data_IF_809560881696
#
_entry.id   IF_809560881696
#
_cell.length_a   1.000
_cell.length_b   1.000
_cell.length_c   1.000
_cell.angle_alpha   90.00
_cell.angle_beta   90.00
_cell.angle_gamma   90.00
#
_symmetry.space_group_name_H-M   'P 1'
#
loop_
_entity.id
_entity.type
_entity.pdbx_description
1 polymer ?
#
# COMPACT_ATOMS: atom_id res chain seq x y z
N UNK A 1 29.28 -54.78 54.69
CA UNK A 1 28.16 -55.28 53.42
C UNK A 1 27.20 -54.19 54.15
N UNK A 2 26.66 -52.87 53.37
CA UNK A 2 25.58 -52.36 53.56
C UNK A 2 24.96 -51.48 52.33
N UNK A 3 23.42 -52.03 52.44
CA UNK A 3 22.18 -51.94 51.52
C UNK A 3 21.60 -50.52 51.65
N UNK A 4 22.08 -49.75 50.69
CA UNK A 4 21.41 -48.43 50.64
C UNK A 4 19.52 -48.81 50.11
N UNK A 5 18.60 -49.05 50.76
CA UNK A 5 17.55 -48.38 50.16
C UNK A 5 17.26 -47.01 48.78
N UNK A 6 16.93 -47.38 47.64
CA UNK A 6 16.14 -46.91 47.57
C UNK A 6 15.17 -46.34 47.21
N UNK A 7 14.57 -45.35 47.84
CA UNK A 7 12.90 -44.97 47.62
C UNK A 7 12.98 -44.48 46.19
N UNK A 8 11.71 -44.96 45.40
CA UNK A 8 11.51 -44.25 44.20
C UNK A 8 9.85 -43.50 44.76
N UNK A 9 9.90 -42.54 44.38
CA UNK A 9 8.59 -41.89 44.62
C UNK A 9 8.01 -42.03 43.32
N UNK A 10 6.69 -41.92 43.38
CA UNK A 10 6.15 -42.04 42.23
C UNK A 10 5.47 -40.55 42.04
N UNK A 11 5.46 -38.99 41.22
CA UNK A 11 5.01 -38.36 40.94
C UNK A 11 4.10 -38.51 40.14
N UNK A 12 2.80 -38.78 40.32
CA UNK A 12 1.55 -38.94 39.72
C UNK A 12 1.42 -37.25 39.13
N UNK A 13 1.84 -37.01 37.95
CA UNK A 13 0.71 -35.77 36.71
C UNK A 13 -0.07 -35.73 36.37
N UNK A 14 -0.74 -35.12 37.28
CA UNK A 14 -2.05 -34.30 37.30
C UNK A 14 -2.07 -33.95 35.86
N UNK A 15 -2.51 -34.58 34.60
CA UNK A 15 -2.52 -33.59 33.15
C UNK A 15 -4.19 -33.08 33.67
N UNK A 16 -4.26 -31.48 34.00
CA UNK A 16 -5.80 -30.61 33.94
C UNK A 16 -5.23 -30.68 32.62
N UNK A 17 -6.82 -31.04 32.25
CA UNK A 17 -7.64 -30.61 31.02
C UNK A 17 -7.84 -29.23 30.67
N UNK A 18 -7.52 -28.07 30.36
CA UNK A 18 -7.70 -27.41 30.31
C UNK A 18 -8.81 -27.12 29.36
N UNK A 19 -10.36 -26.87 29.36
CA UNK A 19 -11.18 -26.62 28.49
C UNK A 19 -10.61 -25.80 26.87
N UNK A 20 -10.39 -25.70 26.13
CA UNK A 20 -9.75 -25.51 24.63
C UNK A 20 -11.18 -24.67 24.51
N UNK A 21 -10.58 -23.16 24.24
CA UNK A 21 -11.31 -22.28 24.18
C UNK A 21 -12.27 -22.76 22.92
N UNK A 22 -13.22 -23.19 22.51
CA UNK A 22 -13.92 -23.19 21.45
C UNK A 22 -13.60 -21.98 20.57
N UNK A 23 -12.69 -21.86 19.45
CA UNK A 23 -12.95 -21.16 18.48
C UNK A 23 -14.03 -20.62 17.87
N UNK A 24 -14.43 -18.98 17.49
CA UNK A 24 -15.37 -18.80 16.97
C UNK A 24 -15.60 -19.27 16.01
N UNK A 25 -17.02 -19.65 15.45
CA UNK A 25 -17.02 -20.04 14.09
C UNK A 25 -16.36 -18.72 12.72
N UNK A 26 -15.67 -19.41 12.08
CA UNK A 26 -14.68 -18.69 11.30
C UNK A 26 -16.33 -18.07 10.52
N UNK A 27 -16.48 -16.45 10.50
CA UNK A 27 -17.14 -15.67 9.98
C UNK A 27 -16.97 -15.87 8.15
N UNK A 28 -18.17 -16.56 7.66
CA UNK A 28 -18.02 -16.31 6.04
C UNK A 28 -17.69 -15.54 5.82
N UNK A 29 -16.68 -15.85 4.18
CA UNK A 29 -15.93 -14.32 3.26
C UNK A 29 -17.44 -13.41 3.40
N UNK A 30 -18.65 -13.68 2.09
CA UNK A 30 -19.56 -12.91 1.94
C UNK A 30 -20.04 -12.09 3.50
N UNK A 31 -19.96 -12.85 4.45
CA UNK A 31 -20.81 -11.42 5.55
C UNK A 31 -19.87 -11.08 5.47
N UNK A 32 -18.63 -11.53 5.84
CA UNK A 32 -17.13 -10.56 6.74
C UNK A 32 -16.99 -9.44 5.42
N UNK A 33 -17.02 -9.79 4.29
CA UNK A 33 -16.72 -8.48 2.95
C UNK A 33 -17.98 -7.77 3.08
N UNK A 34 -19.05 -8.20 3.15
CA UNK A 34 -20.34 -7.21 3.09
C UNK A 34 -19.83 -6.06 4.17
N UNK A 35 -20.07 -6.74 5.30
CA UNK A 35 -19.97 -5.88 6.85
C UNK A 35 -18.85 -4.73 6.43
N UNK A 36 -17.52 -5.12 6.11
CA UNK A 36 -16.43 -4.41 5.88
C UNK A 36 -16.62 -3.20 5.36
N UNK A 37 -17.43 -3.52 3.72
CA UNK A 37 -17.92 -2.60 2.70
C UNK A 37 -18.94 -1.80 3.24
N UNK A 38 -19.55 -2.15 3.92
CA UNK A 38 -20.67 -1.47 4.88
C UNK A 38 -20.03 -0.33 5.36
N UNK A 39 -18.78 -0.69 6.81
CA UNK A 39 -18.08 -0.18 7.24
C UNK A 39 -17.49 1.35 6.76
N UNK A 40 -16.37 0.92 5.51
CA UNK A 40 -15.39 1.74 4.57
C UNK A 40 -16.50 2.61 3.84
N UNK A 41 -17.64 1.82 3.72
CA UNK A 41 -18.65 3.01 2.89
C UNK A 41 -19.08 4.32 4.18
N UNK A 42 -19.35 4.20 5.03
CA UNK A 42 -19.21 5.24 6.37
C UNK A 42 -18.19 5.83 6.71
N UNK A 43 -17.24 5.46 6.66
CA UNK A 43 -16.08 6.19 6.86
C UNK A 43 -15.94 7.63 6.85
N UNK A 44 -15.84 7.60 5.56
CA UNK A 44 -15.77 9.04 4.49
C UNK A 44 -14.38 9.70 4.71
N UNK A 45 -13.80 9.73 5.75
CA UNK A 45 -12.46 10.83 5.09
C UNK A 45 -10.88 9.36 6.11
N UNK A 46 -10.01 9.38 4.79
CA UNK A 46 -8.65 8.50 5.33
C UNK A 46 -7.65 9.42 4.96
N UNK A 47 -6.15 8.84 5.15
CA UNK A 47 -5.03 9.96 4.92
C UNK A 47 -4.36 8.96 3.94
N UNK A 48 -3.89 9.11 3.28
CA UNK A 48 -2.70 8.51 2.03
C UNK A 48 -1.44 9.26 2.47
N UNK A 49 -0.52 8.35 2.52
CA UNK A 49 0.47 8.75 2.75
C UNK A 49 1.74 7.63 1.61
N UNK A 50 2.20 8.86 0.36
CA UNK A 50 3.69 7.87 -0.14
C UNK A 50 4.51 8.33 0.25
N UNK A 51 5.66 7.31 0.53
CA UNK A 51 6.87 7.38 1.63
C UNK A 51 7.65 6.50 0.91
N UNK A 52 9.11 6.63 0.60
CA UNK A 52 9.55 5.67 0.12
C UNK A 52 11.42 6.81 0.14
N UNK A 53 12.22 5.60 -0.37
CA UNK A 53 13.73 6.04 -0.80
C UNK A 53 13.65 7.16 -1.89
N UNK A 54 12.65 7.63 -2.31
CA UNK A 54 12.67 8.52 -3.26
C UNK A 54 12.40 9.58 -3.02
N UNK A 55 11.69 9.88 -1.52
CA UNK A 55 11.65 10.88 -0.86
C UNK A 55 13.19 11.86 -0.54
N UNK A 56 14.25 11.06 -0.20
CA UNK A 56 15.58 11.87 -0.40
C UNK A 56 16.36 12.45 -1.62
N UNK A 57 15.68 12.29 -2.78
CA UNK A 57 15.38 13.56 -3.67
C UNK A 57 14.75 14.09 -4.13
N UNK A 58 13.97 14.41 -3.16
CA UNK A 58 13.02 15.54 -2.64
C UNK A 58 12.04 16.20 -4.40
N UNK A 59 11.72 14.96 -4.85
CA UNK A 59 11.53 15.53 -6.53
C UNK A 59 9.93 14.42 -7.02
N UNK A 60 9.70 13.97 -5.51
CA UNK A 60 8.07 13.43 -5.89
C UNK A 60 8.83 12.16 -6.31
N UNK A 61 7.63 10.69 -5.94
CA UNK A 61 7.93 8.89 -6.10
C UNK A 61 8.35 8.83 -7.59
N UNK A 62 7.76 9.35 -8.51
CA UNK A 62 8.07 9.22 -9.98
C UNK A 62 9.54 9.79 -10.36
N UNK A 63 10.25 9.65 -9.34
CA UNK A 63 11.74 10.49 -9.76
C UNK A 63 13.04 9.29 -10.08
N UNK A 64 12.92 8.46 -10.14
CA UNK A 64 13.37 7.53 -10.71
C UNK A 64 13.04 7.14 -12.29
N UNK A 65 12.04 7.50 -12.80
CA UNK A 65 11.37 7.48 -14.02
C UNK A 65 11.38 8.66 -14.37
N UNK A 66 11.03 9.79 -13.71
CA UNK A 66 10.94 11.19 -14.40
C UNK A 66 12.53 11.87 -14.56
N UNK A 67 13.73 11.57 -13.58
CA UNK A 67 14.76 11.51 -13.90
C UNK A 67 15.57 10.92 -15.15
N UNK A 68 15.29 10.06 -14.91
CA UNK A 68 15.70 8.61 -16.23
C UNK A 68 17.07 8.37 -15.31
N UNK A 69 17.14 8.01 -14.54
CA UNK A 69 18.23 7.56 -13.16
C UNK A 69 18.57 6.33 -13.44
N UNK A 70 19.20 5.87 -13.14
CA UNK A 70 20.19 4.32 -13.57
C UNK A 70 19.38 3.79 -12.23
N UNK A 71 18.93 2.11 -12.11
CA UNK A 71 18.33 1.95 -11.48
C UNK A 71 18.93 0.94 -10.29
N UNK A 72 20.57 1.09 -11.21
CA UNK A 72 21.33 0.26 -9.39
C UNK A 72 21.67 1.58 -8.79
N UNK A 73 22.16 2.08 -9.47
CA UNK A 73 22.64 3.82 -9.04
C UNK A 73 21.28 4.11 -7.68
N UNK A 74 20.10 4.15 -8.00
CA UNK A 74 18.88 4.80 -7.44
C UNK A 74 18.97 3.58 -6.38
N UNK A 75 18.98 2.21 -6.36
CA UNK A 75 19.04 0.99 -5.17
C UNK A 75 20.06 1.86 -4.17
N UNK A 76 21.26 2.15 -4.50
CA UNK A 76 22.46 2.60 -3.45
C UNK A 76 21.46 3.83 -2.12
N UNK A 77 20.50 4.84 -2.96
CA UNK A 77 20.04 5.15 -2.02
C UNK A 77 19.18 4.74 -0.53
N UNK A 78 18.96 3.42 -0.63
CA UNK A 78 18.44 2.74 0.55
C UNK A 78 19.57 2.82 1.93
N UNK A 79 21.27 2.80 1.10
CA UNK A 79 22.14 2.81 1.92
C UNK A 79 22.14 4.50 2.57
N UNK A 80 21.67 4.99 2.64
CA UNK A 80 21.38 6.37 3.01
C UNK A 80 19.84 7.17 3.89
N UNK A 81 19.53 6.01 3.74
CA UNK A 81 17.56 6.05 4.30
C UNK A 81 17.76 6.01 5.81
N UNK A 82 17.70 6.98 6.55
CA UNK A 82 17.42 6.98 7.82
C UNK A 82 16.45 7.83 8.65
N UNK A 83 15.46 7.73 8.40
CA UNK A 83 14.43 8.74 9.02
C UNK A 83 14.42 8.98 10.88
N UNK A 84 15.32 9.45 10.99
CA UNK A 84 15.43 9.51 12.63
C UNK A 84 13.92 10.39 13.18
N UNK A 85 13.51 10.99 12.57
CA UNK A 85 12.70 11.60 13.42
C UNK A 85 11.14 11.21 12.97
N UNK A 86 11.44 10.01 12.73
CA UNK A 86 9.82 8.91 12.53
C UNK A 86 9.10 8.55 13.44
N UNK A 87 8.04 9.35 13.34
CA UNK A 87 6.87 8.64 15.36
C UNK A 87 5.75 8.13 14.80
N UNK A 88 5.90 6.89 14.86
CA UNK A 88 3.68 6.12 14.17
C UNK A 88 2.87 6.61 15.11
N UNK A 89 3.55 6.83 16.55
CA UNK A 89 2.45 7.58 17.48
C UNK A 89 1.90 9.09 17.21
N UNK A 90 3.21 9.83 16.55
CA UNK A 90 2.68 10.91 16.47
C UNK A 90 2.11 11.57 15.17
N UNK A 91 2.45 10.60 14.22
CA UNK A 91 1.54 10.45 13.17
C UNK A 91 0.30 10.20 12.91
N UNK A 92 -0.17 8.51 14.09
CA UNK A 92 -1.56 8.39 13.88
C UNK A 92 -2.39 9.11 14.61
N UNK A 93 -1.80 9.59 15.78
CA UNK A 93 -2.41 10.89 16.63
C UNK A 93 -2.96 12.16 15.67
N UNK A 94 -2.07 12.55 14.88
CA UNK A 94 -2.51 13.71 13.92
C UNK A 94 -3.65 13.50 13.07
N UNK A 95 -3.46 12.63 12.62
CA UNK A 95 -4.32 11.39 11.52
C UNK A 95 -5.76 11.56 12.35
N UNK A 96 -5.80 11.31 13.41
CA UNK A 96 -7.30 10.72 13.90
C UNK A 96 -7.70 11.99 14.37
N UNK A 97 -6.95 13.00 15.09
CA UNK A 97 -7.28 15.06 15.18
C UNK A 97 -7.88 15.32 13.85
N UNK A 98 -7.50 15.11 12.72
CA UNK A 98 -7.77 14.90 11.94
C UNK A 98 -9.43 14.72 11.34
N UNK A 99 -9.96 14.00 12.30
CA UNK A 99 -10.93 13.31 11.82
C UNK A 99 -10.72 11.59 10.80
N UNK A 100 -10.07 11.56 9.92
CA UNK A 100 -9.89 10.11 9.85
C UNK A 100 -10.00 9.00 10.02
N UNK A 101 -10.29 7.77 9.78
CA UNK A 101 -11.01 6.47 10.43
C UNK A 101 -9.58 5.72 9.76
N UNK A 102 -9.16 5.92 8.72
CA UNK A 102 -8.10 4.76 8.21
C UNK A 102 -6.76 5.73 7.73
N UNK A 103 -5.59 5.25 7.29
CA UNK A 103 -4.48 5.05 7.00
C UNK A 103 -4.21 4.28 5.75
N UNK A 104 -4.21 4.92 4.49
CA UNK A 104 -3.74 4.26 3.78
C UNK A 104 -1.84 4.44 3.42
N UNK A 105 -0.96 3.57 3.06
CA UNK A 105 0.42 4.01 3.33
C UNK A 105 0.55 2.99 2.08
N UNK A 106 1.59 3.21 0.93
CA UNK A 106 2.24 2.86 0.59
C UNK A 106 3.96 1.76 1.30
N UNK A 107 3.38 0.65 0.88
CA UNK A 107 3.92 -0.44 1.88
C UNK A 107 5.36 -1.27 0.84
N UNK A 108 5.18 -0.19 -0.60
CA UNK A 108 5.90 -0.99 -1.82
C UNK A 108 5.39 -0.15 -3.22
N UNK A 109 6.18 1.12 -3.39
CA UNK A 109 6.02 2.03 -4.71
C UNK A 109 6.24 1.50 -6.09
N UNK A 110 5.98 2.18 -7.34
CA UNK A 110 6.81 1.21 -8.54
C UNK A 110 8.48 1.61 -8.65
N UNK A 111 8.94 2.13 -7.29
CA UNK A 111 10.55 2.12 -7.66
C UNK A 111 10.71 0.83 -7.06
N UNK A 112 10.34 0.15 -6.37
CA UNK A 112 10.47 -1.12 -5.97
C UNK A 112 10.68 -2.01 -4.24
N UNK A 113 10.93 -0.42 -3.54
CA UNK A 113 11.53 -0.53 -2.22
C UNK A 113 10.23 -0.58 -1.35
N UNK A 114 10.53 -1.71 -0.38
CA UNK A 114 9.45 -2.05 0.11
C UNK A 114 9.71 -1.43 1.82
N UNK A 115 8.89 -0.82 2.10
CA UNK A 115 8.97 -0.33 3.71
C UNK A 115 8.33 -0.76 4.68
N UNK A 116 8.65 -2.14 4.46
CA UNK A 116 8.28 -3.29 5.66
C UNK A 116 9.35 -4.53 5.18
N UNK A 117 9.62 -5.13 6.72
CA UNK A 117 10.09 -6.42 6.79
C UNK A 117 9.55 -7.31 5.75
N UNK A 118 10.65 -7.76 4.69
CA UNK A 118 10.14 -8.81 3.58
C UNK A 118 11.12 -10.37 3.52
N UNK A 119 10.76 -10.81 3.89
CA UNK A 119 11.57 -12.32 3.15
C UNK A 119 12.02 -12.51 1.77
N UNK A 120 11.16 -11.79 0.92
CA UNK A 120 11.48 -11.80 -0.37
C UNK A 120 11.97 -10.91 -1.23
N UNK A 121 12.71 -9.97 -0.32
CA UNK A 121 13.60 -9.47 -1.33
C UNK A 121 14.19 -8.58 -0.06
N UNK A 122 15.41 -8.50 -0.07
CA UNK A 122 16.72 -7.42 0.26
C UNK A 122 16.68 -6.22 -0.07
N UNK A 123 15.92 -5.54 -0.73
CA UNK A 123 15.73 -4.82 -0.98
C UNK A 123 14.24 -3.60 -0.38
N UNK A 124 14.61 -3.53 0.85
CA UNK A 124 13.46 -3.07 1.42
C UNK A 124 14.27 -2.18 2.92
N UNK A 125 13.30 -1.81 3.86
CA UNK A 125 13.68 -0.62 4.60
C UNK A 125 14.48 -1.71 6.14
N UNK A 126 14.48 -2.58 6.18
CA UNK A 126 14.94 -3.35 7.35
C UNK A 126 16.53 -3.24 6.72
N UNK A 127 16.64 -4.25 6.10
CA UNK A 127 18.04 -5.02 5.58
C UNK A 127 18.76 -3.85 4.81
N UNK A 128 18.12 -3.15 4.17
CA UNK A 128 18.81 -2.53 2.79
C UNK A 128 19.68 -1.35 3.51
N UNK A 129 18.60 -0.74 4.66
CA UNK A 129 18.85 0.65 5.19
C UNK A 129 19.43 0.68 6.78
N UNK A 130 20.19 1.63 6.94
CA UNK A 130 20.92 2.14 8.58
C UNK A 130 20.04 2.45 9.10
N UNK A 131 18.56 2.39 8.86
CA UNK A 131 17.30 2.28 10.14
C UNK A 131 16.56 1.34 10.58
N UNK A 132 17.15 0.14 9.49
CA UNK A 132 16.44 -1.33 10.66
C UNK A 132 15.73 -1.09 11.29
N UNK A 133 14.56 -0.33 11.04
CA UNK A 133 13.15 -0.56 11.69
C UNK A 133 12.42 -1.00 10.44
N UNK A 134 10.96 -1.59 11.07
CA UNK A 134 10.02 -1.70 10.28
C UNK A 134 8.61 -0.82 10.53
N UNK A 135 9.22 -0.01 9.81
CA UNK A 135 8.05 1.37 9.87
C UNK A 135 6.50 0.89 9.89
N UNK A 136 6.37 -0.09 8.94
CA UNK A 136 4.68 -0.56 8.64
C UNK A 136 4.59 -1.46 9.74
N UNK A 137 5.31 -2.36 10.29
CA UNK A 137 4.77 -2.64 11.30
C UNK A 137 4.50 -1.68 12.54
N UNK A 138 5.41 -1.04 12.97
CA UNK A 138 4.86 0.46 13.94
C UNK A 138 3.81 1.03 13.82
N UNK A 139 3.21 1.39 12.21
CA UNK A 139 2.36 2.62 11.86
C UNK A 139 1.05 1.67 12.05
N UNK A 140 1.31 -0.22 11.21
CA UNK A 140 -0.13 -0.57 11.85
C UNK A 140 -0.95 -1.06 13.19
N UNK A 141 0.49 -1.40 13.70
CA UNK A 141 0.51 -1.69 15.60
C UNK A 141 -0.03 -0.39 16.12
N UNK A 142 0.14 0.96 16.52
CA UNK A 142 -0.56 2.25 16.35
C UNK A 142 -1.40 2.66 16.34
N UNK A 143 -1.85 2.26 14.51
CA UNK A 143 -3.27 2.77 14.25
C UNK A 143 -4.25 1.70 14.47
N UNK A 144 -3.96 0.13 14.98
CA UNK A 144 -4.48 -0.57 15.56
C UNK A 144 -4.80 -0.20 17.63
N UNK A 145 -3.70 0.31 17.94
CA UNK A 145 -3.83 0.72 19.51
C UNK A 145 -4.47 2.20 19.79
N UNK A 146 -4.39 3.28 18.20
CA UNK A 146 -5.26 4.05 18.23
C UNK A 146 -7.10 4.00 18.08
N UNK A 147 -7.16 2.61 17.59
CA UNK A 147 -8.16 2.77 16.55
C UNK A 147 -8.62 2.98 15.44
N UNK A 148 -7.18 3.18 14.36
CA UNK A 148 -7.76 3.51 12.70
C UNK A 148 -8.05 2.47 12.34
N UNK A 149 -7.99 2.31 11.41
CA UNK A 149 -8.04 1.38 10.20
C UNK A 149 -6.56 1.32 9.90
N UNK A 150 -5.41 0.68 9.12
CA UNK A 150 -4.69 0.51 8.21
C UNK A 150 -4.95 -0.54 6.74
N UNK A 151 -4.71 0.62 5.51
CA UNK A 151 -4.90 0.06 4.44
C UNK A 151 -3.53 0.01 3.84
N UNK A 152 -2.80 -0.90 2.81
CA UNK A 152 -1.67 -1.00 2.34
C UNK A 152 -2.09 -0.96 1.24
N UNK A 153 -0.98 0.29 0.44
CA UNK A 153 -1.08 0.61 -1.04
C UNK A 153 -0.36 -0.90 -1.39
N UNK A 154 0.03 -1.03 -2.25
CA UNK A 154 0.87 -2.40 -3.42
C UNK A 154 1.07 -2.03 -4.82
N UNK A 155 2.26 -1.51 -5.14
CA UNK A 155 2.52 -1.97 -6.44
C UNK A 155 2.62 -2.85 -7.35
N UNK A 156 1.62 -2.70 -8.29
CA UNK A 156 1.86 -4.09 -9.26
C UNK A 156 2.78 -4.18 -10.00
N UNK A 157 3.44 -3.19 -10.29
CA UNK A 157 4.35 -2.67 -11.16
C UNK A 157 5.48 -2.52 -10.39
N UNK A 158 6.79 -2.51 -10.66
CA UNK A 158 8.20 -2.80 -10.31
C UNK A 158 8.98 -2.18 -11.29
N UNK A 159 9.77 -0.97 -11.47
CA UNK A 159 10.58 -0.43 -11.86
C UNK A 159 12.25 -0.84 -12.25
N UNK A 160 11.96 -1.47 -10.75
CA UNK A 160 13.69 -2.27 -10.60
C UNK A 160 14.02 -3.52 -10.51
N UNK A 161 12.84 -4.47 -10.20
CA UNK A 161 12.91 -6.19 -10.83
C UNK A 161 13.12 -6.72 -12.26
N UNK A 162 14.20 -7.54 -12.65
CA UNK A 162 14.43 -8.01 -13.97
C UNK A 162 13.36 -9.16 -14.35
N UNK A 163 12.59 -9.54 -13.46
CA UNK A 163 11.39 -10.32 -13.72
C UNK A 163 10.40 -9.53 -14.08
N UNK A 164 10.20 -8.43 -13.52
CA UNK A 164 8.79 -7.32 -14.30
C UNK A 164 9.65 -6.52 -15.67
N UNK A 165 10.93 -5.96 -15.51
CA UNK A 165 11.57 -5.70 -16.75
C UNK A 165 12.49 -6.19 -16.88
N UNK A 166 12.96 -7.06 -17.46
CA UNK A 166 14.19 -7.76 -17.59
C UNK A 166 15.64 -6.91 -18.24
N UNK A 167 16.59 -6.70 -18.21
CA UNK A 167 17.89 -6.38 -18.88
C UNK A 167 17.93 -4.95 -19.01
N UNK A 168 17.92 -4.25 -17.88
CA UNK A 168 17.97 -2.70 -17.17
C UNK A 168 16.81 -2.12 -18.02
N UNK A 169 15.78 -2.73 -18.38
CA UNK A 169 14.71 -2.39 -19.13
C UNK A 169 13.56 -1.37 -17.30
N UNK A 170 13.42 -0.43 -17.42
CA UNK A 170 12.54 0.32 -16.47
C UNK A 170 11.73 1.22 -16.34
N UNK A 171 11.26 2.11 -15.42
CA UNK A 171 10.45 2.75 -15.73
C UNK A 171 8.80 2.48 -16.67
N UNK A 172 7.83 3.75 -16.50
CA UNK A 172 6.49 3.20 -17.43
C UNK A 172 6.41 2.98 -18.85
N UNK A 173 5.98 2.05 -19.32
CA UNK A 173 6.20 1.31 -21.02
C UNK A 173 7.59 0.83 -20.85
N UNK A 174 8.61 0.22 -19.72
CA UNK A 174 9.52 -0.34 -20.07
C UNK A 174 10.83 0.35 -21.02
N UNK A 175 10.76 1.66 -20.19
CA UNK A 175 11.88 2.56 -20.59
C UNK A 175 13.21 1.89 -20.15
N UNK A 176 14.13 1.78 -21.51
CA UNK A 176 15.70 1.62 -20.79
C UNK A 176 16.20 2.73 -20.55
N UNK A 177 17.23 2.77 -18.73
CA UNK A 177 17.85 3.66 -18.37
C UNK A 177 19.16 3.61 -19.13
N UNK A 178 19.97 4.76 -19.18
CA UNK A 178 21.35 4.67 -19.47
C UNK A 178 22.30 4.00 -18.51
N UNK A 179 23.17 3.69 -19.34
CA UNK A 179 23.83 2.24 -18.95
C UNK A 179 23.06 1.00 -18.88
N UNK A 180 22.26 0.65 -19.40
CA UNK A 180 21.58 0.07 -19.37
C UNK A 180 22.41 -1.43 -19.79
N UNK A 181 22.57 -2.63 -19.30
CA UNK A 181 23.16 -3.76 -20.45
C UNK A 181 22.77 -3.51 -21.63
N UNK A 182 23.21 -4.40 -23.08
CA UNK A 182 22.83 -4.52 -24.43
C UNK A 182 22.15 -5.48 -24.62
N UNK A 183 20.64 -5.09 -25.55
CA UNK A 183 19.47 -5.38 -25.38
C UNK A 183 19.86 -6.85 -26.16
N UNK A 184 19.23 -8.06 -26.37
CA UNK A 184 19.76 -9.12 -26.67
C UNK A 184 19.43 -9.27 -28.33
N UNK A 185 19.66 -9.68 -28.94
CA UNK A 185 19.31 -9.94 -30.90
C UNK A 185 17.73 -10.01 -31.00
N UNK A 186 17.34 -10.52 -29.98
CA UNK A 186 15.60 -10.89 -30.54
C UNK A 186 15.31 -10.30 -29.27
N UNK A 187 14.08 -9.43 -29.26
CA UNK A 187 13.21 -9.30 -27.93
C UNK A 187 11.99 -9.81 -28.50
N UNK A 188 12.01 -10.95 -28.42
CA UNK A 188 9.80 -11.54 -28.99
C UNK A 188 8.94 -11.44 -27.70
N UNK A 189 7.70 -11.50 -27.71
CA UNK A 189 7.00 -11.42 -26.95
C UNK A 189 7.31 -12.47 -25.94
N UNK A 190 7.49 -13.84 -26.77
CA UNK A 190 8.10 -14.88 -25.75
C UNK A 190 9.04 -14.76 -24.59
N UNK A 191 10.18 -13.61 -25.11
CA UNK A 191 10.85 -12.79 -24.23
C UNK A 191 10.30 -12.46 -22.82
N UNK A 192 9.59 -11.86 -23.11
CA UNK A 192 8.77 -10.97 -22.00
C UNK A 192 7.64 -12.07 -21.20
N UNK A 193 7.47 -12.94 -21.70
CA UNK A 193 6.29 -13.95 -21.37
C UNK A 193 7.07 -15.57 -21.22
N UNK A 194 8.59 -15.36 -21.09
CA UNK A 194 8.97 -16.83 -20.57
C UNK A 194 8.34 -17.07 -19.35
N UNK A 195 7.43 -17.93 -18.92
CA UNK A 195 6.30 -17.91 -17.77
C UNK A 195 6.84 -18.02 -16.54
N UNK A 196 8.52 -18.86 -17.14
CA UNK A 196 9.17 -18.94 -15.70
C UNK A 196 9.36 -17.57 -15.16
N UNK A 197 10.05 -16.26 -15.66
CA UNK A 197 9.87 -14.98 -14.77
C UNK A 197 8.89 -14.06 -14.49
N UNK A 198 7.89 -14.71 -15.66
CA UNK A 198 6.71 -13.52 -14.66
C UNK A 198 5.90 -14.44 -14.12
N UNK A 199 5.71 -15.66 -13.58
CA UNK A 199 5.40 -16.71 -12.41
C UNK A 199 6.03 -16.40 -11.50
N UNK A 200 7.49 -15.88 -11.78
CA UNK A 200 8.19 -15.71 -10.62
C UNK A 200 8.02 -14.09 -9.87
N UNK A 201 7.45 -13.10 -11.00
CA UNK A 201 7.02 -11.87 -10.34
C UNK A 201 5.70 -12.09 -9.54
N UNK A 202 4.65 -12.52 -9.83
CA UNK A 202 3.46 -13.06 -9.34
C UNK A 202 3.77 -13.66 -8.14
N UNK A 203 4.68 -14.61 -8.22
CA UNK A 203 4.62 -15.24 -6.61
C UNK A 203 5.87 -14.82 -5.77
N UNK A 204 6.54 -13.36 -6.05
CA UNK A 204 7.10 -12.43 -5.37
C UNK A 204 5.88 -11.44 -4.75
N UNK A 205 5.28 -10.59 -5.38
CA UNK A 205 3.79 -10.22 -4.97
C UNK A 205 2.89 -11.04 -4.26
N UNK A 206 2.38 -12.31 -4.21
CA UNK A 206 1.96 -13.23 -3.58
C UNK A 206 2.22 -13.33 -2.09
N UNK A 207 3.86 -13.42 -1.94
CA UNK A 207 4.50 -13.75 -1.11
C UNK A 207 4.66 -12.41 0.07
N UNK A 208 5.10 -11.48 -0.60
CA UNK A 208 4.42 -10.01 -0.21
C UNK A 208 3.33 -9.68 0.37
N UNK A 209 2.33 -10.10 -0.18
CA UNK A 209 0.92 -9.68 -0.12
C UNK A 209 0.81 -11.16 1.20
N UNK A 210 1.23 -12.02 1.26
CA UNK A 210 1.00 -12.99 2.63
C UNK A 210 1.41 -12.51 3.88
N UNK A 211 2.39 -11.54 3.66
CA UNK A 211 3.61 -11.70 4.94
C UNK A 211 3.14 -10.19 5.40
N UNK A 212 2.53 -9.10 4.68
CA UNK A 212 1.37 -8.23 4.42
C UNK A 212 -0.17 -8.33 5.83
N UNK A 213 -0.82 -9.35 5.01
CA UNK A 213 -1.60 -9.79 5.69
C UNK A 213 -1.80 -10.85 6.64
N UNK A 214 -0.43 -11.40 7.45
CA UNK A 214 0.03 -12.39 8.22
C UNK A 214 0.60 -11.31 9.36
N UNK A 215 1.56 -10.89 9.08
CA UNK A 215 2.29 -10.13 10.09
C UNK A 215 2.19 -8.91 11.01
N UNK A 216 1.03 -8.07 10.38
CA UNK A 216 0.45 -6.84 10.70
C UNK A 216 -0.83 -6.58 10.95
N UNK A 217 -1.59 -7.45 11.78
CA UNK A 217 -2.16 -8.25 12.38
C UNK A 217 -3.42 -7.90 11.20
N UNK A 218 -4.82 -7.09 11.49
CA UNK A 218 -6.20 -6.75 10.73
C UNK A 218 -6.06 -5.51 9.90
N UNK A 219 -5.95 -6.05 8.77
CA UNK A 219 -5.73 -5.02 7.37
C UNK A 219 -6.86 -4.37 6.54
N UNK A 220 -7.55 -3.74 6.54
CA UNK A 220 -8.82 -3.38 6.14
C UNK A 220 -8.88 -3.21 4.80
N UNK A 221 -7.59 -2.93 3.89
CA UNK A 221 -7.43 -2.91 2.80
C UNK A 221 -6.19 -3.24 2.17
N UNK A 222 -6.07 -3.25 0.36
CA UNK A 222 -4.83 -3.73 0.14
C UNK A 222 -5.90 -3.07 -1.23
N UNK A 223 -4.79 -1.83 -1.26
CA UNK A 223 -4.81 -0.85 -2.46
C UNK A 223 -4.22 -0.62 -3.21
N UNK A 224 -4.03 -1.23 -4.43
CA UNK A 224 -3.50 -1.64 -5.29
C UNK A 224 -3.08 -0.68 -6.88
N UNK A 225 -2.37 -0.46 -7.30
CA UNK A 225 -2.04 0.45 -8.28
C UNK A 225 -1.09 0.00 -9.45
N UNK A 226 -0.85 0.50 -10.92
CA UNK A 226 0.25 0.25 -11.97
C UNK A 226 -0.14 -0.64 -12.80
N UNK A 227 -1.38 -1.73 -13.02
CA UNK A 227 -1.81 -1.80 -13.95
C UNK A 227 -2.12 -1.52 -15.06
N UNK A 228 -2.00 -0.50 -15.32
CA UNK A 228 -1.96 0.71 -16.87
C UNK A 228 -0.82 0.41 -16.95
N UNK A 229 0.31 0.04 -16.72
CA UNK A 229 1.79 0.44 -17.30
C UNK A 229 1.96 -0.47 -18.35
N UNK A 230 1.84 -1.76 -18.63
CA UNK A 230 1.57 -2.40 -19.86
C UNK A 230 0.58 -2.35 -20.56
N UNK A 231 -0.36 -1.03 -20.57
CA UNK A 231 -1.36 -1.44 -21.63
C UNK A 231 -1.00 -1.84 -22.85
N UNK A 232 0.42 -1.47 -23.33
CA UNK A 232 0.68 -1.49 -24.80
C UNK A 232 1.17 -2.85 -25.55
N UNK A 233 1.39 -3.44 -23.83
CA UNK A 233 2.45 -4.82 -24.27
C UNK A 233 1.83 -6.02 -23.90
N UNK A 234 2.52 -6.86 -24.11
CA UNK A 234 2.13 -8.41 -24.24
C UNK A 234 1.47 -8.73 -22.58
N UNK A 235 1.45 -8.20 -21.62
CA UNK A 235 1.29 -8.18 -20.45
C UNK A 235 0.05 -7.08 -20.15
N UNK A 236 -0.87 -6.06 -20.56
CA UNK A 236 -1.03 -5.36 -20.58
C UNK A 236 -2.39 -5.20 -19.23
N UNK A 237 -3.90 -4.54 -19.43
CA UNK A 237 -4.42 -4.56 -18.61
C UNK A 237 -5.55 -6.02 -18.60
N UNK A 238 -4.42 -6.92 -18.59
CA UNK A 238 -5.61 -8.50 -18.94
C UNK A 238 -5.36 -8.66 -17.28
N UNK A 239 -7.04 -9.04 -16.49
CA UNK A 239 -6.94 -9.37 -15.27
C UNK A 239 -6.19 -10.64 -15.34
N UNK A 240 -6.35 -11.40 -16.45
CA UNK A 240 -6.00 -13.35 -16.09
C UNK A 240 -4.53 -13.07 -16.35
N UNK A 241 -3.53 -11.81 -17.00
CA UNK A 241 -2.19 -12.04 -17.33
C UNK A 241 -1.67 -11.75 -16.37
N UNK A 242 -2.26 -11.12 -15.01
CA UNK A 242 -1.95 -10.70 -14.14
C UNK A 242 -2.17 -11.79 -12.79
N UNK A 243 -2.73 -12.60 -12.99
CA UNK A 243 -3.48 -13.58 -11.89
C UNK A 243 -4.44 -12.62 -11.05
N UNK A 244 -5.22 -11.43 -11.80
CA UNK A 244 -5.52 -10.53 -10.48
C UNK A 244 -6.93 -11.82 -9.62
N UNK A 245 -7.51 -12.55 -10.16
CA UNK A 245 -8.64 -13.35 -9.62
C UNK A 245 -7.95 -14.30 -8.42
N UNK A 246 -6.37 -15.09 -8.69
CA UNK A 246 -6.00 -15.47 -7.40
C UNK A 246 -5.22 -15.10 -6.45
N UNK A 247 -4.72 -13.53 -6.98
CA UNK A 247 -4.62 -12.41 -5.91
C UNK A 247 -5.76 -11.87 -4.96
N UNK A 248 -6.33 -11.80 -5.28
CA UNK A 248 -8.02 -11.19 -5.13
C UNK A 248 -8.11 -12.21 -3.40
N UNK A 249 -8.00 -13.74 -4.42
CA UNK A 249 -8.79 -14.76 -3.53
C UNK A 249 -7.91 -14.87 -2.50
N UNK A 250 -6.35 -14.91 -2.79
CA UNK A 250 -5.29 -14.85 -1.70
C UNK A 250 -6.13 -13.74 -0.41
N UNK A 251 -5.93 -13.23 -0.47
CA UNK A 251 -6.22 -12.00 0.28
C UNK A 251 -7.66 -12.21 0.79
N UNK A 252 -8.45 -11.86 0.26
CA UNK A 252 -9.69 -12.53 1.12
C UNK A 252 -9.98 -14.05 2.03
N UNK A 253 -9.01 -15.03 1.59
CA UNK A 253 -8.87 -16.43 2.26
C UNK A 253 -7.90 -16.16 3.63
N UNK A 254 -7.38 -15.31 3.46
CA UNK A 254 -5.71 -14.75 4.33
C UNK A 254 -6.65 -13.98 5.34
N UNK A 255 -7.22 -12.63 5.04
CA UNK A 255 -8.38 -11.69 5.63
C UNK A 255 -9.96 -11.38 4.79
N UNK A 256 -10.81 -12.28 5.66
CA UNK A 256 -11.89 -12.50 5.01
C UNK A 256 -13.23 -10.93 4.95
N UNK A 257 -12.39 -9.81 5.62
CA UNK A 257 -12.78 -8.42 5.87
C UNK A 257 -11.81 -7.40 5.28
N UNK A 258 -10.74 -7.96 4.40
CA UNK A 258 -9.82 -7.61 3.89
C UNK A 258 -10.50 -6.61 3.24
N UNK A 259 -10.70 -5.40 2.08
CA UNK A 259 -11.16 -5.31 0.77
C UNK A 259 -10.23 -4.89 -0.28
N UNK A 260 -10.52 -4.92 -1.53
CA UNK A 260 -9.76 -5.12 -2.24
C UNK A 260 -10.04 -3.62 -2.82
N UNK A 261 -9.20 -2.98 -3.33
CA UNK A 261 -9.50 -1.87 -4.62
C UNK A 261 -8.33 -1.58 -5.36
N UNK A 262 -8.42 -1.02 -6.45
CA UNK A 262 -7.36 -1.05 -7.78
C UNK A 262 -7.62 0.12 -8.67
N UNK A 263 -6.41 0.85 -8.70
CA UNK A 263 -6.71 2.36 -9.66
C UNK A 263 -6.03 1.74 -10.63
N UNK A 264 -6.62 0.91 -11.30
CA UNK A 264 -6.46 0.86 -13.02
C UNK A 264 -7.58 1.77 -13.91
N UNK A 265 -8.08 2.67 -13.42
CA UNK A 265 -8.69 3.55 -14.22
C UNK A 265 -9.75 3.08 -15.23
N UNK A 266 -10.46 1.91 -14.98
CA UNK A 266 -11.33 1.21 -15.49
C UNK A 266 -12.48 0.80 -15.05
N UNK A 267 -13.41 -0.11 -15.50
CA UNK A 267 -14.67 -0.31 -14.55
C UNK A 267 -14.17 -1.67 -13.87
N UNK A 268 -14.56 -2.11 -12.42
CA UNK A 268 -13.84 -3.19 -11.87
C UNK A 268 -13.81 -4.71 -12.10
N UNK A 269 -12.76 -4.72 -11.58
CA UNK A 269 -13.02 -6.87 -12.01
C UNK A 269 -14.01 -7.42 -10.81
N UNK A 270 -14.27 -8.41 -11.47
CA UNK A 270 -14.43 -9.24 -10.18
C UNK A 270 -13.63 -9.16 -9.21
N UNK A 271 -13.78 -9.54 -7.88
CA UNK A 271 -13.29 -9.58 -6.78
C UNK A 271 -13.03 -8.40 -6.52
N UNK A 272 -12.83 -7.15 -6.94
CA UNK A 272 -13.36 -5.66 -6.25
C UNK A 272 -13.71 -5.50 -5.35
N UNK A 273 -13.27 -4.62 -4.21
CA UNK A 273 -14.03 -4.33 -2.81
C UNK A 273 -14.73 -2.48 -2.90
N UNK A 274 -13.65 -2.12 -3.89
CA UNK A 274 -13.48 -0.83 -3.56
C UNK A 274 -13.72 -0.27 -5.20
N UNK A 275 -14.73 1.12 -5.64
CA UNK A 275 -14.19 1.78 -6.78
C UNK A 275 -12.97 3.00 -6.40
N UNK A 276 -11.91 3.35 -7.37
CA UNK A 276 -11.29 3.75 -7.36
C UNK A 276 -11.31 5.27 -7.87
N UNK A 277 -11.13 6.86 -7.64
CA UNK A 277 -11.20 8.00 -8.68
C UNK A 277 -10.20 8.41 -8.51
N UNK A 278 -8.54 8.58 -9.25
CA UNK A 278 -7.47 8.98 -8.87
C UNK A 278 -7.92 10.90 -9.21
N UNK A 279 -7.92 11.83 -8.31
CA UNK A 279 -8.24 13.12 -8.13
C UNK A 279 -8.85 13.71 -9.13
N UNK A 280 -10.27 13.01 -9.45
CA UNK A 280 -11.63 12.87 -9.51
C UNK A 280 -12.85 12.57 -8.82
N UNK A 281 -13.75 13.50 -8.97
CA UNK A 281 -15.17 12.62 -8.03
C UNK A 281 -15.84 11.53 -8.70
N UNK A 282 -16.20 10.78 -8.46
CA UNK A 282 -17.15 10.01 -9.23
C UNK A 282 -17.98 10.40 -10.28
N UNK A 283 -17.75 9.54 -11.19
CA UNK A 283 -18.12 9.98 -12.63
C UNK A 283 -17.55 11.62 -13.40
N UNK A 284 -16.43 12.25 -12.89
CA UNK A 284 -16.12 12.75 -13.32
C UNK A 284 -14.54 12.52 -14.12
N UNK A 285 -14.19 13.38 -14.88
CA UNK A 285 -13.25 13.40 -15.66
C UNK A 285 -12.71 14.58 -16.12
N UNK A 286 -11.75 14.90 -14.70
CA UNK A 286 -11.20 16.90 -14.89
C UNK A 286 -9.84 16.63 -14.86
N UNK A 287 -9.21 15.32 -14.40
CA UNK A 287 -7.80 15.17 -14.37
C UNK A 287 -7.43 14.01 -15.29
N UNK A 288 -8.29 13.80 -16.13
CA UNK A 288 -7.98 12.87 -17.68
C UNK A 288 -7.69 11.42 -16.98
N UNK A 289 -8.21 10.97 -15.92
CA UNK A 289 -7.61 9.97 -16.00
C UNK A 289 -8.86 8.61 -15.53
N UNK A 290 -10.33 9.11 -15.46
CA UNK A 290 -11.25 8.88 -15.25
C UNK A 290 -12.37 8.60 -16.83
N UNK A 291 -11.45 8.70 -17.87
CA UNK A 291 -12.34 7.92 -19.60
C UNK A 291 -12.81 7.02 -19.31
N UNK A 292 -14.27 6.81 -19.51
CA UNK A 292 -15.04 5.41 -19.26
C UNK A 292 -15.41 4.84 -18.42
N UNK A 293 -14.85 5.41 -17.42
CA UNK A 293 -15.07 4.85 -16.18
C UNK A 293 -16.71 5.45 -15.54
N UNK A 294 -17.08 4.37 -15.69
CA UNK A 294 -18.58 4.62 -14.94
C UNK A 294 -18.94 3.93 -13.68
N UNK A 295 -20.02 5.38 -12.78
CA UNK A 295 -19.45 4.79 -11.71
C UNK A 295 -20.39 3.58 -10.94
N UNK A 296 -19.84 2.63 -10.21
CA UNK A 296 -20.69 1.59 -9.40
C UNK A 296 -21.89 1.82 -8.35
N UNK A 297 -22.90 1.06 -9.00
CA UNK A 297 -23.63 0.84 -8.49
C UNK A 297 -24.16 -0.14 -6.77
N UNK A 298 -22.65 -0.57 -6.49
CA UNK A 298 -22.72 -1.85 -5.51
C UNK A 298 -21.13 -1.34 -4.81
N UNK A 299 -20.19 -0.92 -5.41
CA UNK A 299 -19.42 -1.06 -4.28
C UNK A 299 -19.20 0.32 -4.33
N UNK A 300 -19.18 0.60 -2.90
CA UNK A 300 -17.93 1.65 -1.84
C UNK A 300 -16.94 2.53 -3.30
N UNK A 301 -17.47 3.93 -3.06
CA UNK A 301 -16.56 4.74 -3.70
C UNK A 301 -14.94 5.20 -2.58
N UNK A 302 -14.51 5.59 -3.51
CA UNK A 302 -13.13 6.60 -3.02
C UNK A 302 -12.53 7.26 -4.22
N UNK A 303 -12.43 8.64 -3.52
CA UNK A 303 -11.48 9.76 -4.59
C UNK A 303 -10.26 9.95 -3.57
N UNK A 304 -9.18 9.56 -4.11
CA UNK A 304 -7.34 10.20 -3.43
C UNK A 304 -7.93 11.06 -4.74
N UNK A 305 -6.76 11.91 -3.40
CA UNK A 305 -6.34 13.23 -3.79
C UNK A 305 -5.41 14.11 -3.08
N UNK A 306 -4.48 14.40 -3.73
CA UNK A 306 -2.75 15.45 -3.26
C UNK A 306 -3.32 17.04 -2.53
N UNK A 307 -2.87 17.46 -1.55
CA UNK A 307 -2.84 18.59 -0.65
C UNK A 307 -2.24 19.76 -1.91
N UNK A 308 -1.02 19.25 -2.39
CA UNK A 308 -0.25 19.97 -3.50
C UNK A 308 -0.45 19.10 -4.63
N UNK A 309 0.68 19.01 -5.54
CA UNK A 309 0.76 18.28 -6.89
C UNK A 309 1.54 17.24 -6.95
N UNK A 310 2.39 17.07 -5.93
CA UNK A 310 3.14 15.33 -5.95
C UNK A 310 2.23 14.41 -4.95
N UNK A 311 2.72 13.71 -4.93
CA UNK A 311 1.94 12.33 -4.13
C UNK A 311 3.27 12.18 -3.32
N UNK A 312 4.47 11.92 -3.64
CA UNK A 312 6.01 12.13 -2.57
C UNK A 312 6.46 13.31 -2.07
N UNK A 313 7.03 13.33 -1.45
CA UNK A 313 7.79 14.86 -1.04
C UNK A 313 8.38 14.75 -2.18
N UNK A 314 8.49 16.45 -2.53
CA UNK A 314 8.60 17.40 -3.44
C UNK A 314 9.27 18.89 -3.03
N UNK A 315 10.25 18.87 -2.98
CA UNK A 315 10.91 20.35 -2.66
C UNK A 315 10.46 21.40 -3.11
N UNK A 316 10.07 21.75 -4.28
CA UNK A 316 9.77 22.60 -5.00
C UNK A 316 8.10 22.52 -5.16
N UNK A 317 7.40 21.37 -4.49
CA UNK A 317 5.98 22.00 -4.18
C UNK A 317 5.77 22.49 -3.53
N UNK A 318 5.47 23.65 -3.26
CA UNK A 318 4.76 24.32 -2.01
C UNK A 318 3.38 24.82 -2.32
N UNK A 319 3.20 24.27 -3.48
CA UNK A 319 1.68 25.34 -3.45
C UNK A 319 0.55 24.12 -2.79
N UNK A 320 0.52 24.17 -1.39
CA UNK A 320 -0.81 23.21 -0.67
C UNK A 320 -1.72 24.22 -1.54
N UNK A 321 -3.10 23.03 -1.51
CA UNK A 321 -4.25 23.83 -1.18
C UNK A 321 -4.61 24.53 -0.09
N UNK A 322 -5.36 25.72 -0.14
CA UNK A 322 -6.18 26.24 1.24
C UNK A 322 -6.67 25.23 2.15
N UNK A 323 -7.11 25.20 2.92
CA UNK A 323 -7.86 24.61 4.26
C UNK A 323 -9.36 24.65 3.84
N UNK A 324 -9.88 25.74 3.34
CA UNK A 324 -10.83 26.24 2.75
C UNK A 324 -10.88 25.35 1.71
N UNK A 325 -10.47 25.01 0.70
CA UNK A 325 -10.09 24.30 -0.32
C UNK A 325 -10.44 22.64 -0.45
N UNK A 326 -9.69 22.11 0.93
CA UNK A 326 -9.52 20.94 1.12
C UNK A 326 -10.82 20.45 1.65
N UNK A 327 -11.31 21.19 3.30
CA UNK A 327 -12.39 20.70 3.20
C UNK A 327 -13.81 20.89 2.47
N UNK A 328 -13.77 21.53 1.64
CA UNK A 328 -15.06 21.87 0.62
C UNK A 328 -14.85 20.89 -0.35
N UNK A 329 -13.43 19.93 -0.64
CA UNK A 329 -13.39 19.37 -1.22
C UNK A 329 -13.88 17.89 -0.66
N UNK A 330 -13.85 17.81 0.67
CA UNK A 330 -13.89 16.61 1.69
C UNK A 330 -15.85 16.62 1.36
N UNK A 331 -16.59 18.02 1.92
CA UNK A 331 -17.81 17.90 1.86
C UNK A 331 -18.47 17.26 0.45
N UNK A 332 -17.80 18.25 -0.84
CA UNK A 332 -18.16 17.68 -1.90
C UNK A 332 -18.13 15.90 -2.27
N UNK A 333 -16.89 15.15 -1.67
CA UNK A 333 -16.59 14.29 -2.00
C UNK A 333 -17.39 13.02 -1.07
N UNK A 334 -17.73 13.91 -0.13
CA UNK A 334 -18.74 12.69 0.74
C UNK A 334 -20.16 13.02 0.68
N UNK A 335 -20.32 14.17 -0.42
CA UNK A 335 -22.07 14.12 -0.70
C UNK A 335 -22.32 13.30 -1.71
N UNK A 336 -21.24 13.08 -2.24
CA UNK A 336 -21.51 11.65 -3.33
C UNK A 336 -21.63 10.21 -2.73
N UNK A 337 -21.30 10.39 -1.59
CA UNK A 337 -21.31 8.43 -1.17
C UNK A 337 -20.03 8.85 -1.72
N UNK A 338 -18.74 8.87 -1.48
CA UNK A 338 -17.16 8.32 -1.61
C UNK A 338 -16.87 8.71 -0.42
N UNK A 339 -15.78 8.03 -0.18
CA UNK A 339 -14.68 8.62 1.05
C UNK A 339 -13.75 9.34 -0.02
N UNK A 340 -12.86 10.16 0.92
CA UNK A 340 -11.71 11.32 0.29
C UNK A 340 -10.64 10.37 1.26
N UNK A 341 -9.81 10.04 0.52
CA UNK A 341 -8.58 9.25 0.58
C UNK A 341 -7.43 10.48 0.40
N UNK A 342 -7.04 11.67 1.46
CA UNK A 342 -6.32 12.23 1.19
C UNK A 342 -4.74 12.36 1.81
N UNK A 343 -3.87 12.62 0.71
CA UNK A 343 -2.19 12.40 0.50
C UNK A 343 -1.38 12.79 0.93
N UNK A 344 -0.44 12.82 1.78
CA UNK A 344 0.53 13.71 2.47
C UNK A 344 2.04 12.77 1.88
N UNK A 345 3.18 13.64 1.51
CA UNK A 345 4.32 13.07 1.07
C UNK A 345 5.21 13.55 2.12
N UNK A 346 5.41 12.73 3.17
CA UNK A 346 6.59 12.62 4.38
C UNK A 346 7.72 12.83 3.77
N UNK A 347 8.61 13.61 4.63
CA UNK A 347 10.35 14.20 3.94
C UNK A 347 11.24 12.90 4.87
N UNK A 348 12.23 12.65 4.14
CA UNK A 348 13.08 11.62 4.04
C UNK A 348 14.07 11.54 5.74
N UNK A 349 13.52 12.71 6.66
CA UNK A 349 14.12 12.39 7.98
C UNK A 349 12.61 11.54 8.86
N UNK A 350 11.41 11.91 8.28
CA UNK A 350 10.42 11.19 9.07
C UNK A 350 9.46 12.10 9.68
N UNK A 351 9.64 13.27 8.96
CA UNK A 351 8.66 14.32 9.36
C UNK A 351 7.51 14.24 8.26
N UNK A 352 6.06 14.75 8.68
CA UNK A 352 5.37 15.36 8.03
C UNK A 352 5.59 16.79 8.12
N UNK A 353 4.87 17.45 6.59
CA UNK A 353 5.38 18.66 6.12
C UNK A 353 4.38 19.18 7.24
N UNK A 354 4.88 20.37 7.40
CA UNK A 354 4.26 21.63 8.54
C UNK A 354 2.81 22.47 7.65
N UNK A 355 2.71 22.15 6.72
CA UNK A 355 1.63 22.58 6.01
C UNK A 355 0.80 21.76 5.64
N UNK A 356 1.17 20.15 5.42
CA UNK A 356 0.08 19.26 5.96
C UNK A 356 -0.31 19.22 7.21
N UNK A 357 0.46 19.36 8.09
CA UNK A 357 -0.01 19.36 9.55
C UNK A 357 -0.99 20.61 10.14
N UNK A 358 -0.46 21.37 9.20
CA UNK A 358 -2.07 23.12 9.76
C UNK A 358 -3.37 22.28 9.11
N UNK A 359 -3.34 22.11 7.40
CA UNK A 359 -4.40 21.45 7.04
C UNK A 359 -5.15 20.30 7.51
N UNK A 360 -4.35 19.42 8.33
CA UNK A 360 -5.18 18.62 8.83
C UNK A 360 -6.04 18.85 10.32
N UNK A 361 -4.82 19.98 11.15
CA UNK A 361 -5.70 20.88 12.09
C UNK A 361 -6.68 21.54 11.87
N UNK A 362 -6.95 22.03 10.96
CA UNK A 362 -8.28 22.78 9.85
C UNK A 362 -9.48 22.26 9.72
N UNK A 363 -8.85 20.64 9.16
CA UNK A 363 -9.96 19.91 8.61
C UNK A 363 -10.67 19.02 9.63
N UNK A 364 -10.04 19.02 11.14
CA UNK A 364 -10.71 18.59 12.28
C UNK A 364 -11.21 19.02 12.97
N UNK A 365 -10.95 20.62 13.06
CA UNK A 365 -11.86 21.62 13.65
C UNK A 365 -12.83 21.75 13.31
N UNK A 366 -13.02 21.85 11.61
CA UNK A 366 -14.06 21.92 10.65
C UNK A 366 -15.15 20.44 10.67
N UNK A 367 -14.40 19.28 10.94
CA UNK A 367 -15.53 18.37 11.48
C UNK A 367 -16.30 18.22 12.72
N UNK A 368 -15.40 18.57 14.11
CA UNK A 368 -15.74 18.34 15.10
C UNK A 368 -17.10 19.85 15.27
N UNK A 369 -17.25 20.76 14.11
CA UNK A 369 -17.74 22.26 14.40
C UNK A 369 -19.44 21.71 14.00
N UNK A 370 -19.52 20.67 13.12
CA UNK A 370 -20.20 19.77 12.32
C UNK A 370 -21.45 18.75 13.34
#
# INVERSE_FOLDING_TARGET
MKYKLFLIAALALLAGCAPRAAKAPAVDFETANRAAKEEFAAEKFGIFIHWGIYSMLGQGEWALQTKNLNVYEYQKLAGGFYPSKFNAAEWVSAFKDAGAKYLCITTRHHDGFSMFDTAASDFDIVDATPFGRDIIKELADECHRQGLKIHFYYSLLDWTREDYWPLGWSGHNGRRFEGAPEEPEEITPEFWQTDSLWQHYIGFMKQQLTELLTNYGEVGAIWFDGLWDRENQPYGRDAETWDLAGIYDLIHTLQPGCLVGNNHHIAPFPGEDIQIFEKDLPGENTAGLSEGQTVSDRLPLETCQTMNWSWGYNISDVAYKSSEELIGYLQKVNGMGANLLLNIGPRPDGTLPEQALERLAAIGSALRAQ
#
